data_IF_547438996051
#
_entry.id   IF_547438996051
#
_cell.length_a   1.000
_cell.length_b   1.000
_cell.length_c   1.000
_cell.angle_alpha   90.00
_cell.angle_beta   90.00
_cell.angle_gamma   90.00
#
_symmetry.space_group_name_H-M   'P 1'
#
loop_
_entity.id
_entity.type
_entity.pdbx_description
1 polymer ?
#
# COMPACT_ATOMS: atom_id res chain seq x y z
N UNK A 1 -31.78 2.61 11.41
CA UNK A 1 -30.92 3.45 12.17
C UNK A 1 -29.66 2.06 12.13
N UNK A 2 -28.70 2.83 12.21
CA UNK A 2 -28.08 4.18 12.29
C UNK A 2 -27.46 4.82 10.92
N UNK A 3 -27.43 5.99 10.59
CA UNK A 3 -27.28 6.50 9.44
C UNK A 3 -25.76 7.51 9.76
N UNK A 4 -24.81 7.21 8.10
CA UNK A 4 -23.63 8.49 8.01
C UNK A 4 -22.42 8.40 8.99
N UNK A 5 -21.60 8.04 8.63
CA UNK A 5 -20.60 8.77 8.39
C UNK A 5 -19.19 8.59 7.71
N UNK A 6 -18.62 9.37 6.98
CA UNK A 6 -17.16 9.11 6.18
C UNK A 6 -17.08 10.56 6.12
N UNK A 7 -16.23 11.13 6.72
CA UNK A 7 -15.98 12.58 6.08
C UNK A 7 -14.89 12.93 5.42
N UNK A 8 -15.60 13.77 3.86
CA UNK A 8 -14.22 13.84 2.78
C UNK A 8 -12.87 14.78 3.39
N UNK A 9 -12.08 14.33 3.56
CA UNK A 9 -10.90 14.66 3.63
C UNK A 9 -10.24 15.61 2.76
N UNK A 10 -10.80 17.06 2.43
CA UNK A 10 -10.13 17.42 1.50
C UNK A 10 -8.87 17.91 1.59
N UNK A 11 -8.08 17.96 0.72
CA UNK A 11 -6.98 18.06 -0.06
C UNK A 11 -5.99 19.22 0.74
N UNK A 12 -5.29 19.59 1.43
CA UNK A 12 -4.23 20.13 1.77
C UNK A 12 -3.58 21.40 0.56
N UNK A 13 -3.98 22.50 0.62
CA UNK A 13 -3.32 23.25 -0.65
C UNK A 13 -1.75 23.21 -0.12
N UNK A 14 -0.47 22.61 -1.26
CA UNK A 14 0.80 23.37 -0.91
C UNK A 14 1.27 23.76 -2.31
N UNK A 15 1.16 25.04 -1.99
CA UNK A 15 1.81 26.60 -2.78
C UNK A 15 1.78 27.36 -2.39
N UNK A 16 3.54 27.85 -2.19
CA UNK A 16 4.28 29.02 -2.34
C UNK A 16 5.94 28.63 -2.47
N UNK A 17 6.34 28.91 -3.24
CA UNK A 17 8.02 29.39 -3.26
C UNK A 17 7.93 30.67 -4.25
N UNK A 18 8.95 31.51 -3.45
CA UNK A 18 9.45 32.96 -4.06
C UNK A 18 10.95 33.09 -3.28
N UNK A 19 11.70 33.79 -4.20
CA UNK A 19 12.79 33.80 -4.77
C UNK A 19 13.85 34.79 -3.89
N UNK A 20 15.09 33.82 -3.49
CA UNK A 20 16.66 34.44 -4.53
C UNK A 20 17.06 35.89 -4.59
N UNK A 21 18.35 35.78 -4.73
CA UNK A 21 18.79 37.29 -4.55
C UNK A 21 19.39 37.26 -2.77
N UNK A 22 20.42 37.73 -2.57
CA UNK A 22 22.22 38.13 -3.04
C UNK A 22 23.20 38.61 -1.75
N UNK A 23 23.72 38.51 -1.60
CA UNK A 23 25.30 38.51 -2.21
C UNK A 23 26.23 38.38 -1.07
N UNK A 24 27.51 37.93 -1.68
CA UNK A 24 29.51 38.25 -0.98
C UNK A 24 29.29 37.20 -0.30
N UNK A 25 30.97 36.28 -0.23
CA UNK A 25 31.88 37.06 -0.40
C UNK A 25 33.02 35.54 -0.73
N UNK A 26 33.95 35.74 -1.15
CA UNK A 26 35.02 35.07 -1.22
C UNK A 26 36.51 36.14 -1.15
N UNK A 27 37.65 35.69 -0.28
CA UNK A 27 38.67 35.78 -1.19
C UNK A 27 39.66 34.52 -1.11
N UNK A 28 40.33 33.84 -1.75
CA UNK A 28 41.96 32.86 -2.28
C UNK A 28 41.93 31.85 -1.60
N UNK A 29 43.49 31.32 -1.70
CA UNK A 29 43.89 31.46 -2.33
C UNK A 29 44.83 29.82 -3.00
N UNK A 30 45.70 30.28 -4.11
CA UNK A 30 46.67 29.09 -5.13
C UNK A 30 46.96 27.72 -4.67
N UNK A 31 47.87 27.58 -5.95
CA UNK A 31 47.78 26.08 -5.52
C UNK A 31 47.50 25.16 -6.54
N UNK A 32 47.59 24.86 -7.66
CA UNK A 32 49.13 24.79 -8.58
C UNK A 32 49.96 23.37 -8.69
N UNK A 33 49.51 22.63 -8.88
CA UNK A 33 50.68 21.47 -9.82
C UNK A 33 49.34 20.65 -11.38
N UNK A 34 49.74 20.96 -12.33
CA UNK A 34 50.66 20.55 -13.08
C UNK A 34 51.37 19.33 -13.81
N UNK A 35 51.04 18.73 -14.76
CA UNK A 35 51.88 17.51 -15.07
C UNK A 35 50.96 16.34 -15.48
N UNK A 36 51.17 15.46 -16.66
CA UNK A 36 51.51 15.81 -18.22
C UNK A 36 51.27 14.98 -18.67
N UNK A 37 50.57 14.88 -20.02
CA UNK A 37 51.19 13.53 -21.06
C UNK A 37 51.38 13.91 -22.63
N UNK A 38 52.14 12.75 -22.62
CA UNK A 38 52.65 12.75 -24.23
C UNK A 38 52.27 11.12 -24.75
N UNK A 39 52.53 11.03 -26.41
CA UNK A 39 52.50 11.82 -27.61
C UNK A 39 51.72 11.46 -28.29
N UNK A 40 51.62 11.46 -29.82
CA UNK A 40 51.23 10.49 -30.50
C UNK A 40 51.66 10.30 -32.06
N UNK A 41 51.04 9.16 -32.71
CA UNK A 41 51.32 9.24 -34.35
C UNK A 41 52.54 8.50 -34.76
N UNK A 42 52.98 7.66 -35.67
CA UNK A 42 52.07 8.06 -37.23
C UNK A 42 51.39 7.08 -37.69
N UNK A 43 50.75 6.97 -39.08
CA UNK A 43 50.40 5.94 -39.78
C UNK A 43 50.91 5.33 -40.95
N UNK A 44 50.53 4.29 -41.55
CA UNK A 44 50.87 4.40 -42.99
C UNK A 44 49.48 3.70 -43.75
N UNK A 45 49.53 3.50 -44.97
CA UNK A 45 48.39 3.40 -45.97
C UNK A 45 48.84 2.31 -47.04
N UNK A 46 47.21 1.88 -47.50
CA UNK A 46 47.74 0.87 -48.59
C UNK A 46 46.55 0.26 -49.19
N UNK A 47 46.13 0.38 -50.14
CA UNK A 47 45.87 -0.74 -51.32
C UNK A 47 44.10 -1.51 -51.77
N UNK A 48 43.90 -0.80 -52.84
CA UNK A 48 43.21 -2.00 -53.11
C UNK A 48 41.70 -2.63 -53.29
N UNK A 49 40.84 -2.17 -53.90
CA UNK A 49 39.30 -2.76 -54.35
C UNK A 49 39.43 -4.18 -54.30
N UNK A 50 38.05 -4.72 -53.78
CA UNK A 50 37.30 -5.66 -54.77
C UNK A 50 35.76 -5.74 -54.59
N UNK A 51 35.20 -6.26 -55.53
CA UNK A 51 33.87 -5.99 -55.29
C UNK A 51 32.71 -6.96 -54.81
N UNK A 52 31.59 -6.66 -53.82
CA UNK A 52 30.61 -7.80 -53.27
C UNK A 52 29.39 -7.34 -53.63
N UNK A 53 28.76 -8.41 -53.89
CA UNK A 53 26.59 -7.28 -54.56
C UNK A 53 26.57 -7.02 -53.47
N UNK A 54 24.95 -5.91 -54.06
CA UNK A 54 24.85 -5.40 -52.72
C UNK A 54 23.50 -6.55 -51.80
N UNK A 55 24.36 -6.14 -50.74
CA UNK A 55 23.27 -7.42 -49.72
C UNK A 55 22.04 -6.93 -49.67
N UNK A 56 21.35 -7.16 -49.60
CA UNK A 56 19.62 -7.59 -49.18
C UNK A 56 19.67 -7.01 -48.08
N UNK A 57 18.40 -5.63 -47.59
CA UNK A 57 18.89 -4.80 -46.36
C UNK A 57 18.69 -6.06 -45.28
N UNK A 58 19.56 -5.53 -44.53
CA UNK A 58 20.01 -6.67 -43.18
C UNK A 58 18.80 -6.20 -42.46
N UNK A 59 17.95 -7.33 -41.94
CA UNK A 59 17.12 -7.19 -41.49
C UNK A 59 17.13 -6.53 -40.00
N UNK A 60 16.57 -5.10 -40.23
CA UNK A 60 16.60 -4.20 -38.95
C UNK A 60 16.51 -4.66 -37.90
N UNK A 61 17.44 -5.43 -37.33
CA UNK A 61 17.46 -5.50 -36.06
C UNK A 61 16.34 -5.24 -35.03
N UNK A 62 15.41 -6.05 -34.49
CA UNK A 62 14.27 -5.67 -34.01
C UNK A 62 15.17 -6.27 -32.36
N UNK A 63 15.52 -5.22 -32.21
CA UNK A 63 16.19 -5.07 -30.75
C UNK A 63 14.78 -5.10 -29.55
N UNK A 64 14.36 -5.89 -29.19
CA UNK A 64 13.38 -6.24 -28.23
C UNK A 64 13.64 -5.39 -27.22
N UNK A 65 12.88 -3.68 -27.01
CA UNK A 65 13.78 -2.96 -25.83
C UNK A 65 12.67 -3.70 -25.02
N UNK A 66 13.24 -4.44 -24.20
CA UNK A 66 13.21 -5.13 -22.64
C UNK A 66 12.35 -4.19 -22.09
N UNK A 67 10.98 -4.23 -21.93
CA UNK A 67 10.40 -3.43 -21.22
C UNK A 67 11.25 -3.29 -19.57
N UNK A 68 11.00 -2.00 -18.95
CA UNK A 68 12.34 -1.82 -18.40
C UNK A 68 11.62 -2.62 -17.09
N UNK A 69 12.55 -3.77 -16.06
CA UNK A 69 12.14 -4.49 -14.82
C UNK A 69 10.78 -3.81 -13.74
N UNK A 70 9.83 -4.38 -14.08
CA UNK A 70 8.94 -3.54 -13.38
C UNK A 70 9.15 -3.57 -11.92
N UNK A 71 8.73 -2.30 -11.51
CA UNK A 71 9.40 -2.14 -10.21
C UNK A 71 8.61 -3.04 -9.06
N UNK A 72 9.23 -3.18 -7.76
CA UNK A 72 8.96 -4.09 -6.69
C UNK A 72 7.67 -3.64 -6.12
N UNK A 73 6.78 -4.70 -6.31
CA UNK A 73 4.98 -4.35 -5.95
C UNK A 73 4.84 -5.19 -4.81
N UNK A 74 3.90 -4.39 -4.09
CA UNK A 74 3.31 -4.78 -2.82
C UNK A 74 2.40 -6.34 -3.29
N UNK A 75 2.28 -7.42 -2.40
CA UNK A 75 1.61 -8.03 -2.38
C UNK A 75 0.12 -8.04 -1.84
N UNK A 76 -0.93 -8.21 -2.28
CA UNK A 76 -2.33 -8.46 -2.03
C UNK A 76 -2.68 -9.56 -1.16
N UNK A 77 -2.91 -9.33 0.20
CA UNK A 77 -3.28 -10.08 1.37
C UNK A 77 -4.17 -9.44 2.15
N UNK A 78 -5.16 -10.21 2.92
CA UNK A 78 -5.91 -10.14 3.22
C UNK A 78 -5.74 -10.93 5.08
N UNK A 79 -5.73 -10.04 6.08
CA UNK A 79 -5.68 -10.52 7.27
C UNK A 79 -6.43 -10.89 7.96
N UNK A 80 -6.90 -11.97 9.25
CA UNK A 80 -7.66 -11.91 10.17
C UNK A 80 -7.24 -11.18 11.15
N UNK A 81 -7.35 -10.02 11.58
CA UNK A 81 -6.98 -9.30 12.62
C UNK A 81 -7.74 -10.15 14.26
N UNK A 82 -8.77 -10.81 14.44
CA UNK A 82 -9.53 -11.56 15.66
C UNK A 82 -8.23 -12.82 16.18
N UNK A 83 -7.42 -12.90 15.16
CA UNK A 83 -6.33 -13.98 15.90
C UNK A 83 -4.79 -13.08 16.32
N UNK A 84 -4.80 -11.76 16.14
CA UNK A 84 -3.59 -10.82 15.88
C UNK A 84 -3.51 -9.64 17.01
N UNK A 85 -2.42 -10.39 18.03
CA UNK A 85 -1.88 -8.84 18.62
C UNK A 85 -1.86 -8.00 17.74
N UNK A 86 -2.35 -6.63 18.03
CA UNK A 86 -2.21 -5.68 16.92
C UNK A 86 -2.08 -4.16 18.30
N UNK A 87 -0.85 -3.56 17.75
CA UNK A 87 -0.64 -2.51 17.91
C UNK A 87 -0.74 -1.39 17.45
N UNK A 88 -1.28 0.07 18.23
CA UNK A 88 -1.79 0.93 17.62
C UNK A 88 -0.52 2.26 18.39
N UNK A 89 0.12 3.17 17.78
CA UNK A 89 1.00 4.09 18.17
C UNK A 89 1.49 5.34 18.07
N UNK A 90 1.34 6.23 18.45
CA UNK A 90 1.06 7.84 18.61
C UNK A 90 0.12 8.55 18.77
N UNK A 91 -0.50 9.55 18.15
CA UNK A 91 -1.24 10.92 18.49
C UNK A 91 -2.92 10.39 17.88
N UNK A 92 -3.23 11.06 18.64
CA UNK A 92 -5.04 10.57 18.83
C UNK A 92 -5.47 10.18 17.31
N UNK A 93 -5.29 11.52 16.56
CA UNK A 93 -6.09 12.02 15.16
C UNK A 93 -5.93 10.81 14.02
N UNK A 94 -4.55 10.31 14.32
CA UNK A 94 -4.17 9.17 13.07
C UNK A 94 -4.98 8.14 13.29
N UNK A 95 -4.94 7.73 14.65
CA UNK A 95 -5.20 6.36 15.14
C UNK A 95 -6.83 5.83 14.85
N UNK A 96 -7.31 7.06 15.21
CA UNK A 96 -9.02 7.27 15.66
C UNK A 96 -9.48 6.39 14.44
N UNK A 97 -9.22 6.39 13.26
CA UNK A 97 -10.11 5.43 12.51
C UNK A 97 -9.23 3.79 12.45
N UNK A 98 -8.52 3.55 13.01
CA UNK A 98 -7.21 2.87 12.97
C UNK A 98 -8.12 1.96 13.81
N UNK A 99 -8.07 2.06 15.10
CA UNK A 99 -8.91 1.93 16.48
C UNK A 99 -10.52 1.16 16.06
N UNK A 100 -11.28 2.38 15.08
CA UNK A 100 -12.46 1.81 14.80
C UNK A 100 -12.59 0.84 13.74
N UNK A 101 -11.64 0.78 13.10
CA UNK A 101 -11.24 -0.07 12.14
C UNK A 101 -11.25 -1.64 12.91
N UNK A 102 -10.02 -1.61 14.04
CA UNK A 102 -9.77 -2.75 14.22
C UNK A 102 -11.06 -3.14 15.44
N UNK A 103 -11.76 -2.42 15.69
CA UNK A 103 -13.12 -2.41 16.27
C UNK A 103 -14.37 -3.32 15.42
N UNK A 104 -14.30 -2.41 14.36
CA UNK A 104 -14.92 -3.18 13.44
C UNK A 104 -14.94 -4.26 12.99
N UNK A 105 -13.79 -4.88 12.44
CA UNK A 105 -13.05 -6.25 12.35
C UNK A 105 -12.76 -7.34 13.42
N UNK A 106 -13.43 -6.84 14.64
CA UNK A 106 -13.09 -7.82 15.21
C UNK A 106 -12.34 -8.23 16.34
N UNK A 107 -11.32 -7.18 16.19
CA UNK A 107 -9.44 -7.58 16.78
C UNK A 107 -9.46 -7.65 18.84
N UNK A 108 -9.35 -8.94 18.87
CA UNK A 108 -9.24 -8.89 20.21
C UNK A 108 -8.68 -8.71 21.14
N UNK A 109 -7.64 -8.84 20.64
CA UNK A 109 -6.32 -8.48 21.20
C UNK A 109 -5.66 -7.16 20.84
N UNK A 110 -5.87 -5.94 20.82
CA UNK A 110 -5.79 -4.33 20.68
C UNK A 110 -5.06 -3.60 21.82
N UNK A 111 -3.70 -3.09 21.91
CA UNK A 111 -2.98 -2.22 22.93
C UNK A 111 -2.73 -0.95 21.97
N UNK A 112 -3.18 0.27 22.87
CA UNK A 112 -2.69 1.71 21.74
C UNK A 112 -2.38 2.29 22.90
N UNK A 113 -1.29 3.00 22.60
CA UNK A 113 -0.13 3.54 22.68
C UNK A 113 -0.34 5.09 22.35
N UNK A 114 -0.57 5.95 23.21
CA UNK A 114 -0.70 7.73 23.20
C UNK A 114 -0.42 8.46 24.41
N UNK A 115 0.66 9.50 24.16
CA UNK A 115 0.18 10.11 25.27
C UNK A 115 -0.34 11.27 25.43
N UNK A 116 -1.12 11.66 26.24
CA UNK A 116 -1.76 12.89 26.44
C UNK A 116 -3.03 13.03 25.84
N UNK A 117 -3.61 11.42 25.38
CA UNK A 117 -5.10 11.41 24.26
C UNK A 117 -6.06 12.40 24.88
N UNK A 118 -6.78 12.85 24.49
CA UNK A 118 -8.24 13.39 24.09
C UNK A 118 -9.35 12.49 24.94
N UNK A 119 -10.12 13.56 25.42
CA UNK A 119 -11.18 12.68 26.44
C UNK A 119 -11.82 11.63 25.25
N UNK A 120 -12.30 11.73 24.17
CA UNK A 120 -13.08 11.18 22.89
C UNK A 120 -12.27 9.97 22.50
N UNK A 121 -11.22 10.00 22.31
CA UNK A 121 -9.77 8.80 22.18
C UNK A 121 -9.89 8.05 23.21
N UNK A 122 -9.50 9.05 24.17
CA UNK A 122 -9.40 7.85 25.62
C UNK A 122 -10.39 6.53 25.97
N UNK A 123 -12.01 7.52 25.96
CA UNK A 123 -13.19 7.00 26.18
C UNK A 123 -13.48 5.84 24.68
N UNK A 124 -13.09 6.12 23.27
CA UNK A 124 -13.20 5.55 22.48
C UNK A 124 -11.85 4.03 22.82
N UNK A 125 -10.82 3.78 23.29
CA UNK A 125 -9.61 3.12 23.54
C UNK A 125 -9.99 2.17 24.59
N UNK A 126 -10.77 3.07 25.97
CA UNK A 126 -11.05 2.63 26.88
C UNK A 126 -9.77 1.84 27.96
N UNK A 127 -10.00 0.38 28.01
CA UNK A 127 -9.11 -0.84 28.79
C UNK A 127 -7.66 -0.86 27.18
N UNK A 128 -7.79 -0.55 26.57
CA UNK A 128 -7.13 -0.56 25.09
C UNK A 128 -5.93 -0.03 25.47
N UNK A 129 -5.86 1.22 26.06
CA UNK A 129 -5.48 2.80 26.16
C UNK A 129 -3.69 2.23 27.53
N UNK A 130 -2.95 2.55 26.87
CA UNK A 130 -1.70 3.10 27.44
C UNK A 130 -1.51 4.43 27.44
N UNK A 131 -1.36 5.04 28.67
CA UNK A 131 -1.49 6.74 28.31
C UNK A 131 0.52 7.13 28.60
N UNK A 132 1.21 6.69 27.89
CA UNK A 132 2.75 6.35 27.07
C UNK A 132 3.14 5.57 26.46
N UNK A 133 4.32 6.05 26.02
CA UNK A 133 4.86 5.18 24.42
C UNK A 133 5.51 3.65 25.32
N UNK A 134 5.34 2.70 23.69
CA UNK A 134 5.66 1.16 24.25
C UNK A 134 7.00 1.14 24.58
N UNK A 135 7.84 0.37 25.64
CA UNK A 135 8.94 -0.25 25.51
C UNK A 135 9.72 -1.43 24.69
N UNK A 136 11.05 -1.93 25.11
CA UNK A 136 10.83 -3.39 24.29
C UNK A 136 10.06 -4.26 24.93
N UNK A 137 9.87 -4.29 26.55
CA UNK A 137 9.20 -5.24 26.95
C UNK A 137 7.93 -5.14 26.58
N UNK A 138 7.09 -4.15 26.06
CA UNK A 138 5.57 -4.38 25.19
C UNK A 138 5.98 -5.27 24.38
N UNK A 139 6.90 -4.77 23.31
CA UNK A 139 6.67 -5.53 21.98
C UNK A 139 7.55 -7.39 22.55
N UNK A 140 8.35 -7.46 23.25
CA UNK A 140 8.67 -8.90 23.88
C UNK A 140 7.72 -9.67 24.65
N UNK A 141 6.80 -9.20 24.87
CA UNK A 141 5.68 -9.66 25.83
C UNK A 141 4.85 -10.14 25.22
N UNK A 142 4.24 -8.94 24.49
CA UNK A 142 2.80 -8.90 23.47
C UNK A 142 3.17 -8.99 22.45
N UNK A 143 3.98 -9.50 21.45
CA UNK A 143 4.60 -10.19 20.00
C UNK A 143 4.01 -9.52 19.03
N UNK A 144 3.56 -8.18 18.94
CA UNK A 144 2.12 -7.40 17.81
C UNK A 144 2.64 -8.28 16.32
N UNK A 145 1.58 -8.71 15.83
CA UNK A 145 2.08 -8.64 14.63
C UNK A 145 1.72 -8.10 13.43
N UNK A 146 0.91 -7.01 14.00
CA UNK A 146 0.75 -5.66 13.02
C UNK A 146 0.74 -4.49 13.56
N UNK A 147 1.54 -3.50 13.32
CA UNK A 147 1.82 -1.94 14.12
C UNK A 147 1.67 -1.51 13.21
N UNK A 148 0.43 -0.34 13.79
CA UNK A 148 0.15 0.52 13.06
C UNK A 148 0.31 2.15 14.29
N UNK A 149 1.25 2.92 13.10
CA UNK A 149 2.48 4.29 14.06
C UNK A 149 2.23 5.57 12.59
N UNK A 150 1.06 6.33 13.98
CA UNK A 150 0.35 7.47 13.23
C UNK A 150 1.37 8.67 14.23
N UNK A 151 1.28 10.10 13.51
CA UNK A 151 1.35 11.49 14.36
C UNK A 151 2.34 11.00 15.15
N UNK A 152 3.63 10.97 14.45
CA UNK A 152 5.25 11.17 15.50
C UNK A 152 5.94 11.28 14.23
N UNK A 153 7.40 11.54 14.49
CA UNK A 153 8.36 11.79 13.88
C UNK A 153 9.09 10.39 13.43
N UNK A 154 9.95 10.69 12.35
CA UNK A 154 10.57 9.58 11.74
C UNK A 154 11.22 9.00 12.71
N UNK A 155 12.04 9.20 13.58
CA UNK A 155 13.13 8.10 14.54
C UNK A 155 12.23 7.93 14.82
N UNK A 156 11.16 7.77 16.16
CA UNK A 156 10.30 7.24 16.87
C UNK A 156 9.63 6.24 16.20
N UNK A 157 9.17 6.54 15.00
CA UNK A 157 8.57 5.59 14.05
C UNK A 157 9.67 4.16 13.51
N UNK A 158 10.56 4.72 13.10
CA UNK A 158 11.60 4.04 13.02
C UNK A 158 12.43 3.11 14.28
N UNK A 159 12.35 3.56 14.91
CA UNK A 159 12.27 2.75 16.62
C UNK A 159 11.58 2.01 17.27
N UNK A 160 10.28 2.11 16.84
CA UNK A 160 9.56 1.19 16.75
C UNK A 160 9.10 0.14 15.83
N UNK A 161 9.41 0.96 14.84
CA UNK A 161 9.24 -0.40 13.18
C UNK A 161 10.94 -1.46 13.48
N UNK A 162 11.77 -1.02 14.28
CA UNK A 162 13.10 -1.85 14.58
C UNK A 162 12.49 -3.34 15.65
N UNK A 163 11.71 -2.70 16.64
CA UNK A 163 11.20 -3.54 17.86
C UNK A 163 9.67 -4.15 17.68
N UNK A 164 9.23 -3.90 16.41
CA UNK A 164 8.19 -5.32 15.62
C UNK A 164 8.78 -6.26 14.69
N UNK A 165 9.95 -5.74 14.19
CA UNK A 165 10.98 -6.42 13.38
C UNK A 165 11.33 -7.75 14.05
N UNK A 166 11.93 -7.17 15.30
CA UNK A 166 12.85 -7.92 16.25
C UNK A 166 11.69 -9.11 16.90
N UNK A 167 10.10 -8.72 16.72
CA UNK A 167 9.31 -10.17 17.42
C UNK A 167 8.71 -10.79 15.98
N UNK A 168 8.60 -9.97 14.54
CA UNK A 168 8.28 -10.98 13.43
C UNK A 168 6.78 -9.96 13.35
N UNK A 169 6.58 -8.73 13.30
CA UNK A 169 5.53 -7.99 13.27
C UNK A 169 5.45 -7.16 11.91
N UNK A 170 4.90 -6.55 11.67
CA UNK A 170 4.85 -6.27 10.35
C UNK A 170 4.19 -4.33 10.50
N UNK A 171 4.93 -3.74 10.18
CA UNK A 171 4.66 -2.34 10.48
C UNK A 171 3.95 -1.28 8.95
N UNK A 172 3.02 -0.79 9.57
CA UNK A 172 2.82 0.71 8.63
C UNK A 172 2.90 1.49 9.32
N UNK A 173 3.25 2.83 9.05
CA UNK A 173 3.73 4.09 9.47
C UNK A 173 2.62 4.75 9.10
N UNK A 174 1.74 5.71 8.91
CA UNK A 174 0.98 6.99 8.11
C UNK A 174 1.82 7.69 7.60
N UNK A 175 1.46 8.32 6.27
CA UNK A 175 2.02 9.23 4.91
C UNK A 175 3.25 9.15 4.79
N UNK A 176 4.22 7.62 5.33
CA UNK A 176 5.58 7.30 5.25
C UNK A 176 5.59 5.65 4.57
N UNK A 177 6.18 6.00 3.31
CA UNK A 177 5.71 4.69 2.54
C UNK A 177 7.00 4.06 2.79
N UNK A 178 8.77 4.69 3.10
CA UNK A 178 9.49 3.63 3.32
C UNK A 178 10.15 3.41 4.27
N UNK A 179 8.94 3.61 5.69
CA UNK A 179 8.70 2.92 7.12
C UNK A 179 7.86 1.74 6.61
N UNK A 180 7.12 1.96 6.32
CA UNK A 180 5.97 0.60 5.93
C UNK A 180 6.55 -0.69 5.51
N UNK A 181 6.47 -1.96 5.62
CA UNK A 181 5.85 -3.13 5.20
C UNK A 181 4.79 -3.41 4.32
N UNK A 182 3.62 -2.58 4.49
CA UNK A 182 2.94 -3.21 4.03
C UNK A 182 1.95 -1.62 3.34
N UNK A 183 0.62 -1.38 2.66
CA UNK A 183 -0.16 -0.26 2.39
C UNK A 183 -1.48 -0.46 2.59
N UNK A 184 -1.81 0.27 2.97
CA UNK A 184 -3.95 0.05 2.99
C UNK A 184 -4.15 0.36 1.12
N UNK A 185 -4.87 -0.11 1.05
CA UNK A 185 -5.54 -0.31 -0.61
C UNK A 185 -7.10 0.63 0.18
N UNK A 186 -7.44 0.87 -1.33
CA UNK A 186 -9.08 1.88 -0.94
C UNK A 186 -9.91 0.56 -1.13
N UNK A 187 -10.33 0.46 0.51
CA UNK A 187 -11.51 -0.60 0.84
C UNK A 187 -13.16 -0.15 0.37
N UNK A 188 -13.51 -1.13 -0.82
CA UNK A 188 -14.88 -1.19 -0.72
C UNK A 188 -15.52 -2.67 -0.31
N UNK A 189 -16.91 -2.30 0.80
CA UNK A 189 -17.71 -3.46 1.58
C UNK A 189 -18.79 -3.29 1.73
N UNK A 190 -19.66 -4.87 1.46
CA UNK A 190 -20.80 -5.14 1.34
C UNK A 190 -21.34 -6.40 2.51
N UNK A 191 -20.95 -5.99 3.45
CA UNK A 191 -21.21 -7.43 4.06
C UNK A 191 -20.16 -7.92 4.44
N UNK A 192 -20.41 -9.49 3.56
CA UNK A 192 -19.37 -10.07 3.54
C UNK A 192 -17.96 -9.81 2.01
N UNK A 193 -18.79 -8.81 1.21
CA UNK A 193 -18.09 -8.58 -0.07
C UNK A 193 -16.68 -7.78 0.21
N UNK A 194 -15.95 -7.58 -0.26
CA UNK A 194 -14.98 -6.72 -0.04
C UNK A 194 -13.97 -6.76 -1.31
N UNK A 195 -13.71 -5.71 -1.74
CA UNK A 195 -13.41 -5.52 -3.22
C UNK A 195 -12.46 -4.05 -2.81
N UNK A 196 -10.92 -4.10 -3.06
CA UNK A 196 -9.74 -3.59 -3.01
C UNK A 196 -9.38 -2.79 -3.79
N UNK A 197 -8.72 -1.59 -3.83
CA UNK A 197 -8.02 -0.94 -5.03
C UNK A 197 -6.75 -0.54 -4.98
N UNK A 198 -5.60 -0.49 -5.06
CA UNK A 198 -4.73 -0.01 -4.67
C UNK A 198 -3.49 0.40 -6.19
N UNK A 199 -2.91 1.71 -6.29
CA UNK A 199 -2.36 1.98 -7.02
C UNK A 199 -0.41 1.44 -6.57
N UNK A 200 -0.43 1.34 -5.45
CA UNK A 200 1.12 0.79 -4.76
C UNK A 200 1.64 2.50 -4.35
N UNK A 201 1.13 3.02 -3.57
CA UNK A 201 1.13 4.75 -3.58
C UNK A 201 1.30 5.65 -4.35
N UNK A 202 1.56 4.82 -5.29
CA UNK A 202 1.64 5.63 -6.51
C UNK A 202 0.68 6.79 -7.14
N UNK A 203 -1.00 6.38 -6.74
CA UNK A 203 -1.47 7.35 -6.96
C UNK A 203 -2.66 6.99 -6.06
N UNK A 204 -3.05 7.11 -4.69
CA UNK A 204 -3.73 6.97 -3.46
C UNK A 204 -5.00 7.60 -3.62
N UNK A 205 -5.40 8.71 -4.79
CA UNK A 205 -6.15 9.81 -4.90
C UNK A 205 -7.17 9.13 -5.93
N UNK A 206 -6.05 8.18 -7.07
CA UNK A 206 -7.21 7.35 -7.89
C UNK A 206 -7.76 6.41 -7.61
N UNK A 207 -6.74 5.88 -6.60
CA UNK A 207 -7.51 4.43 -6.13
C UNK A 207 -8.77 4.45 -5.51
N UNK A 208 -8.73 5.66 -4.28
CA UNK A 208 -10.22 6.02 -3.87
C UNK A 208 -11.14 6.13 -5.28
N UNK A 209 -11.20 6.95 -5.86
CA UNK A 209 -12.20 7.04 -7.50
C UNK A 209 -12.12 6.35 -8.07
N UNK A 210 -11.15 5.30 -8.38
CA UNK A 210 -11.76 3.39 -8.74
C UNK A 210 -12.83 2.99 -7.62
N UNK A 211 -12.41 3.36 -6.38
CA UNK A 211 -13.27 2.34 -5.39
C UNK A 211 -14.74 3.02 -5.37
N UNK A 212 -14.65 4.44 -5.45
CA UNK A 212 -15.93 4.99 -5.38
C UNK A 212 -16.86 4.83 -6.72
N UNK A 213 -16.26 4.77 -7.80
CA UNK A 213 -16.82 4.16 -8.87
C UNK A 213 -17.69 2.91 -8.95
N UNK A 214 -16.80 1.71 -8.26
CA UNK A 214 -16.74 0.80 -8.37
C UNK A 214 -18.27 0.54 -7.17
N UNK A 215 -18.39 1.18 -6.31
CA UNK A 215 -19.02 1.47 -5.38
C UNK A 215 -20.69 1.90 -6.04
N UNK A 216 -20.81 2.83 -6.82
CA UNK A 216 -21.63 3.53 -7.11
C UNK A 216 -22.64 2.92 -8.40
N UNK A 217 -21.74 2.06 -9.46
CA UNK A 217 -22.22 1.27 -10.44
C UNK A 217 -22.34 0.05 -10.78
N UNK A 218 -21.10 -0.94 -9.44
CA UNK A 218 -21.33 -2.31 -9.49
C UNK A 218 -21.47 -3.02 -8.69
N UNK A 219 -21.02 -2.32 -7.87
CA UNK A 219 -21.06 -2.99 -6.60
C UNK A 219 -21.97 -2.28 -5.48
N UNK A 220 -23.67 -2.67 -5.67
CA UNK A 220 -24.27 -1.76 -5.07
C UNK A 220 -24.69 -2.29 -3.51
N UNK A 221 -25.51 -2.29 -2.52
CA UNK A 221 -26.09 -2.50 -1.30
C UNK A 221 -26.53 -4.03 -1.31
N UNK A 222 -27.42 -4.58 -2.05
CA UNK A 222 -27.72 -5.63 -2.82
C UNK A 222 -26.52 -6.42 -2.61
N UNK A 223 -25.40 -6.21 -3.24
CA UNK A 223 -24.44 -7.09 -2.89
C UNK A 223 -23.85 -8.02 -1.36
N UNK A 224 -24.34 -7.11 -0.50
CA UNK A 224 -24.30 -7.65 0.78
C UNK A 224 -25.45 -9.28 1.04
N UNK A 225 -26.77 -9.06 0.38
CA UNK A 225 -27.60 -10.21 0.60
C UNK A 225 -26.98 -11.01 -0.47
N UNK A 226 -26.72 -10.83 -1.44
CA UNK A 226 -26.50 -11.54 -2.76
C UNK A 226 -25.25 -12.64 -2.32
N UNK A 227 -24.22 -12.55 -1.73
CA UNK A 227 -22.76 -12.94 -1.00
C UNK A 227 -23.40 -13.92 -0.01
N UNK A 228 -24.09 -13.53 0.68
CA UNK A 228 -25.22 -14.54 2.06
C UNK A 228 -25.80 -15.80 1.28
N UNK A 229 -26.50 -14.77 0.14
CA UNK A 229 -27.57 -16.20 -0.38
C UNK A 229 -26.20 -17.46 -1.71
N UNK A 230 -25.21 -16.35 -1.61
CA UNK A 230 -24.46 -18.05 -2.43
C UNK A 230 -23.81 -18.81 -1.67
N UNK A 231 -23.48 -17.60 -0.55
CA UNK A 231 -23.02 -18.87 0.59
C UNK A 231 -23.89 -20.00 1.01
N UNK A 232 -25.05 -19.38 1.12
CA UNK A 232 -25.86 -20.57 1.27
C UNK A 232 -26.30 -21.78 0.66
N UNK A 233 -26.65 -21.36 -0.80
CA UNK A 233 -26.67 -22.06 -1.73
C UNK A 233 -25.39 -23.47 -2.07
N UNK A 234 -24.23 -22.73 -1.92
CA UNK A 234 -22.44 -23.43 -1.90
C UNK A 234 -22.82 -24.33 -0.73
N UNK A 235 -23.50 -24.14 0.39
CA UNK A 235 -23.27 -24.67 1.45
C UNK A 235 -24.62 -25.90 1.88
N UNK A 236 -25.89 -25.53 0.51
CA UNK A 236 -27.02 -26.44 0.58
C UNK A 236 -25.92 -27.68 -0.13
N UNK A 237 -25.47 -27.52 -1.10
CA UNK A 237 -24.93 -28.58 -2.27
C UNK A 237 -24.09 -29.09 -1.77
N UNK A 238 -22.95 -28.58 -1.05
CA UNK A 238 -21.71 -29.07 -0.25
C UNK A 238 -22.55 -30.20 0.86
N UNK A 239 -23.57 -30.32 1.58
CA UNK A 239 -24.32 -30.99 2.49
C UNK A 239 -24.91 -32.24 1.19
N UNK A 240 -25.14 -32.02 0.29
CA UNK A 240 -26.38 -32.73 -0.90
C UNK A 240 -24.85 -33.29 -1.68
N UNK A 241 -23.96 -33.42 -1.25
CA UNK A 241 -22.47 -34.00 -1.85
C UNK A 241 -21.88 -33.32 -3.03
N UNK A 242 -22.47 -32.53 -3.46
CA UNK A 242 -21.57 -31.70 -4.79
C UNK A 242 -19.95 -31.57 -4.72
N UNK A 243 -19.48 -32.40 -5.91
CA UNK A 243 -18.04 -32.13 -5.90
C UNK A 243 -17.67 -30.64 -6.02
N UNK A 244 -16.27 -30.52 -5.23
CA UNK A 244 -15.39 -29.91 -5.23
C UNK A 244 -15.36 -28.83 -6.61
N UNK A 245 -14.65 -29.87 -7.68
CA UNK A 245 -14.65 -29.42 -8.97
C UNK A 245 -15.96 -28.91 -9.30
N UNK A 246 -16.99 -29.51 -9.27
CA UNK A 246 -18.57 -28.83 -9.77
C UNK A 246 -19.18 -27.46 -9.26
N UNK A 247 -18.31 -27.44 -8.42
CA UNK A 247 -18.52 -25.93 -7.09
C UNK A 247 -18.83 -24.88 -7.96
N UNK A 248 -17.50 -24.47 -8.37
CA UNK A 248 -17.58 -23.12 -10.01
C UNK A 248 -18.63 -23.15 -10.68
N UNK A 249 -19.19 -24.31 -11.55
CA UNK A 249 -19.80 -23.98 -12.53
C UNK A 249 -21.61 -24.18 -11.89
N UNK A 250 -21.80 -24.54 -10.74
CA UNK A 250 -23.10 -24.03 -10.26
C UNK A 250 -22.92 -23.00 -9.36
N UNK A 251 -22.13 -21.93 -8.39
CA UNK A 251 -22.33 -21.17 -8.47
C UNK A 251 -21.87 -19.85 -9.75
N UNK A 252 -21.44 -20.13 -10.93
CA UNK A 252 -21.99 -19.73 -12.17
C UNK A 252 -23.42 -19.38 -12.46
N UNK A 253 -24.04 -20.90 -12.50
CA UNK A 253 -25.12 -20.83 -13.13
C UNK A 253 -26.18 -20.27 -12.03
N UNK A 254 -25.97 -20.26 -11.09
CA UNK A 254 -26.98 -19.93 -9.67
C UNK A 254 -27.18 -18.23 -9.77
N UNK A 255 -26.11 -17.56 -10.13
CA UNK A 255 -25.41 -16.12 -10.59
C UNK A 255 -25.87 -15.72 -11.99
N UNK A 256 -25.91 -16.61 -12.95
CA UNK A 256 -26.83 -16.61 -14.45
C UNK A 256 -27.92 -16.62 -14.35
N UNK A 257 -28.97 -17.38 -13.60
CA UNK A 257 -30.31 -17.08 -13.63
C UNK A 257 -30.97 -16.24 -12.80
N UNK A 258 -30.15 -15.15 -12.12
CA UNK A 258 -30.24 -14.50 -11.44
C UNK A 258 -30.49 -12.94 -11.89
N UNK A 259 -29.70 -12.68 -13.11
CA UNK A 259 -29.24 -11.84 -13.64
C UNK A 259 -27.97 -10.67 -13.38
N UNK A 260 -27.43 -11.39 -12.15
CA UNK A 260 -26.87 -10.31 -11.29
C UNK A 260 -25.42 -9.59 -11.86
N UNK A 261 -25.25 -10.52 -13.16
CA UNK A 261 -23.99 -9.63 -13.42
C UNK A 261 -23.66 -10.08 -15.13
N UNK A 262 -25.00 -10.26 -15.50
CA UNK A 262 -25.77 -9.31 -17.09
C UNK A 262 -24.97 -8.22 -17.03
N UNK A 263 -24.23 -7.36 -17.85
CA UNK A 263 -24.13 -6.52 -18.78
C UNK A 263 -25.58 -5.78 -19.31
N UNK A 264 -25.87 -4.57 -19.01
CA UNK A 264 -26.77 -3.51 -19.33
C UNK A 264 -26.40 -2.72 -20.27
#
# INVERSE_FOLDING_TARGET
MAPWLWRAILPIRSAARTRFLMAGDRPANAGQSSESAPPRAPANAGQSSESAPPRAPANAGQSSERAPPRAPAMFPLMLNVTTMPVFLIGGTAGLGYRLDAMIEYGAANVHVFAIAPDAEFAARAGRRLQARWPEPSDFENLRPRLVFIADVDDDLAARWRRMAHAVGGLVHVQDRIPLCDFHLPAILRRGQLQVTVSTDGSAPGLARILRDHLAAHVFGAEWSARVNEVSLARDGWRREGLPMAKLGEAILSFIRTRGWLTSK
#
